data_IF_718791554444
#
_entry.id   IF_718791554444
#
_cell.length_a   1.000
_cell.length_b   1.000
_cell.length_c   1.000
_cell.angle_alpha   90.00
_cell.angle_beta   90.00
_cell.angle_gamma   90.00
#
_symmetry.space_group_name_H-M   'P 1'
#
loop_
_entity.id
_entity.type
_entity.pdbx_description
1 polymer ?
#
# COMPACT_ATOMS: atom_id res chain seq x y z
N UNK A 1 -49.44 -16.28 -24.66
CA UNK A 1 -50.48 -15.33 -25.18
C UNK A 1 -49.42 -14.00 -24.99
N UNK A 2 -49.27 -13.48 -26.27
CA UNK A 2 -49.60 -12.44 -26.65
C UNK A 2 -49.91 -11.00 -25.91
N UNK A 3 -49.64 -10.05 -26.24
CA UNK A 3 -49.22 -8.86 -27.20
C UNK A 3 -48.54 -7.97 -26.31
N UNK A 4 -47.29 -7.73 -27.43
CA UNK A 4 -47.41 -6.95 -28.88
C UNK A 4 -48.38 -5.13 -28.19
N UNK A 5 -47.25 -4.11 -28.65
CA UNK A 5 -47.44 -3.08 -29.72
C UNK A 5 -47.56 -1.93 -29.46
N UNK A 6 -46.57 -1.41 -30.17
CA UNK A 6 -46.62 -0.15 -31.00
C UNK A 6 -46.34 1.18 -30.34
N UNK A 7 -45.59 1.88 -30.88
CA UNK A 7 -45.25 2.71 -32.11
C UNK A 7 -45.93 4.09 -31.98
N UNK A 8 -45.03 5.55 -32.16
CA UNK A 8 -45.47 6.27 -33.19
C UNK A 8 -44.38 7.14 -33.39
N UNK A 9 -44.50 7.19 -34.85
CA UNK A 9 -43.56 8.13 -35.99
C UNK A 9 -44.54 9.29 -36.02
N UNK A 10 -44.03 10.74 -35.74
CA UNK A 10 -44.42 12.17 -36.17
C UNK A 10 -43.94 12.53 -37.45
N UNK A 11 -43.72 12.51 -38.42
CA UNK A 11 -42.99 13.41 -39.94
C UNK A 11 -44.12 14.77 -40.05
N UNK A 12 -42.82 15.56 -40.51
CA UNK A 12 -43.15 16.71 -41.40
C UNK A 12 -43.66 18.17 -40.41
N UNK A 13 -43.15 19.13 -41.67
CA UNK A 13 -42.88 19.71 -42.59
C UNK A 13 -42.08 20.94 -42.81
N UNK A 14 -41.72 20.73 -43.93
CA UNK A 14 -40.87 21.91 -44.66
C UNK A 14 -41.76 23.23 -45.04
N UNK A 15 -41.47 24.40 -45.05
CA UNK A 15 -41.61 25.44 -45.56
C UNK A 15 -41.24 26.53 -46.21
N UNK A 16 -40.02 26.21 -47.17
CA UNK A 16 -39.48 27.10 -48.03
C UNK A 16 -40.56 28.26 -48.42
N UNK A 17 -39.66 29.86 -47.97
CA UNK A 17 -40.36 31.16 -48.94
C UNK A 17 -39.18 31.64 -49.08
N UNK A 18 -38.54 32.59 -50.49
CA UNK A 18 -38.02 33.07 -51.03
C UNK A 18 -38.17 34.75 -50.79
N UNK A 19 -36.74 35.65 -50.57
CA UNK A 19 -37.09 37.05 -50.78
C UNK A 19 -36.22 38.12 -50.63
N UNK A 20 -35.06 38.05 -51.61
CA UNK A 20 -34.38 39.50 -51.78
C UNK A 20 -33.86 40.28 -51.22
N UNK A 21 -32.44 40.41 -51.44
CA UNK A 21 -31.42 41.00 -51.76
C UNK A 21 -31.77 42.43 -50.41
N UNK A 22 -30.55 43.04 -49.93
CA UNK A 22 -29.92 44.34 -49.82
C UNK A 22 -28.89 44.35 -49.05
N UNK A 23 -27.62 44.62 -49.94
CA UNK A 23 -25.82 44.78 -49.63
C UNK A 23 -26.04 45.70 -48.37
N UNK A 24 -24.83 44.72 -47.49
CA UNK A 24 -24.58 45.92 -46.45
C UNK A 24 -22.64 45.37 -46.39
N UNK A 25 -21.85 45.54 -46.40
CA UNK A 25 -20.91 45.34 -45.73
C UNK A 25 -20.75 45.39 -44.26
N UNK A 26 -20.58 44.51 -43.71
CA UNK A 26 -19.51 44.14 -42.20
C UNK A 26 -18.64 43.10 -42.29
N UNK A 27 -17.54 44.10 -41.69
CA UNK A 27 -16.07 43.70 -41.37
C UNK A 27 -16.50 41.49 -40.61
N UNK A 28 -16.37 41.32 -40.75
CA UNK A 28 -16.40 40.06 -39.91
C UNK A 28 -14.87 39.88 -38.86
N UNK A 29 -15.03 40.54 -37.68
CA UNK A 29 -14.02 39.58 -36.79
C UNK A 29 -13.97 38.38 -36.92
N UNK A 30 -12.70 37.94 -37.27
CA UNK A 30 -12.74 36.78 -37.09
C UNK A 30 -12.18 36.51 -35.49
N UNK A 31 -13.35 36.64 -34.44
CA UNK A 31 -12.67 35.55 -32.84
C UNK A 31 -12.20 34.41 -32.82
N UNK A 32 -10.63 34.22 -33.35
CA UNK A 32 -10.05 33.12 -32.34
C UNK A 32 -10.30 32.82 -31.10
N UNK A 33 -11.42 31.47 -31.03
CA UNK A 33 -11.18 31.42 -29.77
C UNK A 33 -9.67 30.18 -30.05
N UNK A 34 -8.95 30.49 -28.55
CA UNK A 34 -7.96 30.23 -28.30
C UNK A 34 -8.89 28.85 -27.63
N UNK A 35 -8.02 27.88 -27.92
CA UNK A 35 -8.43 26.61 -26.95
C UNK A 35 -7.31 26.69 -26.01
N UNK A 36 -7.59 26.89 -25.39
CA UNK A 36 -6.87 26.82 -23.78
C UNK A 36 -6.73 25.22 -23.55
N UNK A 37 -5.81 24.59 -24.18
CA UNK A 37 -5.53 22.79 -24.01
C UNK A 37 -5.08 22.89 -22.15
N UNK A 38 -5.77 23.17 -21.42
CA UNK A 38 -5.19 22.79 -20.16
C UNK A 38 -4.41 21.09 -20.35
N UNK A 39 -3.00 21.83 -20.15
CA UNK A 39 -2.01 21.13 -20.27
C UNK A 39 -2.28 19.75 -19.04
N UNK A 40 -2.79 18.94 -18.82
CA UNK A 40 -3.35 18.03 -17.63
C UNK A 40 -1.49 17.93 -17.14
N UNK A 41 -1.22 17.88 -16.24
CA UNK A 41 0.13 17.88 -15.67
C UNK A 41 0.55 16.35 -15.57
N UNK A 42 1.03 16.09 -16.43
CA UNK A 42 1.70 14.39 -15.93
C UNK A 42 2.73 13.70 -14.41
N UNK A 43 1.57 13.16 -14.45
CA UNK A 43 1.82 12.86 -12.72
C UNK A 43 3.30 12.56 -13.14
N UNK A 44 4.29 12.64 -12.07
CA UNK A 44 5.36 11.88 -11.77
C UNK A 44 5.58 10.41 -12.05
N UNK A 45 6.13 10.02 -12.82
CA UNK A 45 6.16 8.64 -13.27
C UNK A 45 7.62 7.82 -12.17
N UNK A 46 6.76 7.46 -10.72
CA UNK A 46 7.08 6.56 -9.72
C UNK A 46 8.02 5.24 -10.36
N UNK A 47 9.59 5.31 -9.65
CA UNK A 47 10.13 3.80 -9.59
C UNK A 47 9.14 2.82 -9.34
N UNK A 48 9.29 2.02 -10.37
CA UNK A 48 8.73 0.90 -10.31
C UNK A 48 8.91 -0.60 -9.16
N UNK A 49 9.19 0.26 -7.93
CA UNK A 49 9.52 -0.26 -6.64
C UNK A 49 8.41 -0.31 -5.41
N UNK A 50 8.53 -1.56 -4.78
CA UNK A 50 7.60 -1.85 -3.31
C UNK A 50 8.64 -1.41 -2.41
N UNK A 51 7.77 -0.96 -1.60
CA UNK A 51 7.84 -1.37 0.17
C UNK A 51 6.65 -1.88 1.18
N UNK A 52 7.97 -2.82 1.66
CA UNK A 52 6.88 -3.61 2.54
C UNK A 52 7.37 -2.93 3.57
N UNK A 53 6.17 -2.52 4.30
CA UNK A 53 6.12 -1.57 6.16
C UNK A 53 5.79 -2.87 7.01
N UNK A 54 6.19 -3.79 7.54
CA UNK A 54 5.95 -4.63 8.79
C UNK A 54 4.94 -4.03 9.56
N UNK A 55 4.02 -4.79 9.89
CA UNK A 55 3.27 -4.56 11.13
C UNK A 55 3.56 -3.23 11.86
N UNK A 56 3.56 -2.18 11.15
CA UNK A 56 3.52 -0.55 11.88
C UNK A 56 2.46 -0.29 13.23
N UNK A 57 1.80 -0.99 14.20
CA UNK A 57 0.88 -1.27 14.86
C UNK A 57 1.00 -0.85 15.86
N UNK A 58 0.07 0.27 16.61
CA UNK A 58 0.53 0.68 18.18
C UNK A 58 0.30 -0.01 19.29
N UNK A 59 0.24 -1.79 19.09
CA UNK A 59 0.94 -2.72 19.94
C UNK A 59 2.32 -3.26 20.23
N UNK A 60 3.02 -3.02 19.06
CA UNK A 60 3.99 -2.99 19.03
C UNK A 60 4.76 -1.91 18.90
N UNK A 61 4.12 -0.83 19.27
CA UNK A 61 5.07 0.55 19.74
C UNK A 61 5.20 0.83 20.66
N UNK A 62 3.75 0.99 21.15
CA UNK A 62 3.41 1.98 22.41
C UNK A 62 2.50 0.61 23.49
N UNK A 63 1.57 -0.36 22.84
CA UNK A 63 1.03 -1.09 23.11
C UNK A 63 1.24 -2.72 24.08
N UNK A 64 0.43 -2.93 24.07
CA UNK A 64 0.42 -4.06 25.00
C UNK A 64 1.68 -5.34 24.38
N UNK A 65 2.07 -5.03 23.49
CA UNK A 65 3.44 -6.09 22.87
C UNK A 65 4.70 -4.60 22.18
N UNK A 66 4.74 -3.47 23.24
CA UNK A 66 5.76 -2.90 22.74
C UNK A 66 6.96 -3.27 22.63
N UNK A 67 7.85 -3.18 21.05
CA UNK A 67 9.56 -3.25 21.39
C UNK A 67 9.81 -1.82 22.04
N UNK A 68 11.38 -2.39 22.51
CA UNK A 68 11.60 -1.01 23.40
C UNK A 68 11.96 0.52 22.28
N UNK A 69 12.50 -0.03 20.66
CA UNK A 69 12.88 0.97 19.75
C UNK A 69 11.69 1.14 18.97
N UNK A 70 10.07 0.19 19.12
CA UNK A 70 9.00 0.71 18.31
C UNK A 70 8.99 2.02 17.43
N UNK A 71 8.79 2.66 18.73
CA UNK A 71 8.47 4.27 18.96
C UNK A 71 9.03 4.92 17.79
N UNK A 72 10.57 4.87 18.21
CA UNK A 72 11.90 5.92 17.43
C UNK A 72 11.74 5.31 15.83
N UNK A 73 12.01 3.80 15.75
CA UNK A 73 12.25 3.45 14.27
C UNK A 73 10.61 3.62 13.18
N UNK A 74 9.70 3.71 14.22
CA UNK A 74 8.50 4.83 13.06
C UNK A 74 8.33 5.53 13.12
N UNK A 75 8.82 6.85 14.17
CA UNK A 75 9.00 8.07 13.73
C UNK A 75 10.16 8.04 13.09
N UNK A 76 11.07 7.91 12.96
CA UNK A 76 12.23 7.81 11.69
C UNK A 76 11.12 7.79 10.30
N UNK A 77 10.85 6.40 10.08
CA UNK A 77 10.30 5.85 8.98
C UNK A 77 9.20 7.41 8.29
N UNK A 78 8.19 7.50 9.59
CA UNK A 78 7.34 8.81 8.94
C UNK A 78 8.28 9.92 8.78
N UNK A 79 9.13 10.19 9.79
CA UNK A 79 9.64 11.47 8.97
C UNK A 79 10.46 11.39 7.90
N UNK A 80 11.41 10.21 7.26
CA UNK A 80 11.78 10.10 6.09
C UNK A 80 10.85 10.08 4.95
N UNK A 81 9.80 9.42 4.88
CA UNK A 81 8.80 9.08 4.14
C UNK A 81 8.12 10.88 3.58
N UNK A 82 7.77 11.55 5.00
CA UNK A 82 7.61 12.91 4.85
C UNK A 82 8.33 13.80 4.52
N UNK A 83 9.74 13.47 4.60
CA UNK A 83 10.49 14.57 3.68
C UNK A 83 10.96 14.01 2.14
N UNK A 84 10.16 12.50 1.65
CA UNK A 84 9.99 12.68 0.35
C UNK A 84 10.69 11.20 -0.07
N UNK A 85 11.15 9.82 1.07
CA UNK A 85 12.03 9.34 0.62
C UNK A 85 10.67 7.76 0.18
N UNK A 86 9.27 8.03 -0.16
CA UNK A 86 8.55 7.88 -0.90
C UNK A 86 8.23 7.95 -2.58
N UNK A 87 9.26 9.36 -2.53
CA UNK A 87 9.01 8.97 -3.77
C UNK A 87 10.16 7.69 -4.71
N UNK A 88 10.55 6.98 -3.74
CA UNK A 88 11.65 5.63 -4.36
C UNK A 88 10.56 4.87 -4.76
N UNK A 89 9.20 4.85 -4.60
CA UNK A 89 8.57 3.86 -4.57
C UNK A 89 7.07 4.00 -5.27
N UNK A 90 6.91 3.11 -6.28
CA UNK A 90 5.49 3.18 -6.93
C UNK A 90 4.25 2.46 -6.07
N UNK A 91 4.96 1.48 -4.95
CA UNK A 91 3.75 0.46 -4.14
C UNK A 91 4.23 0.96 -2.74
N UNK A 92 3.57 0.66 -1.96
CA UNK A 92 3.64 0.56 -0.35
C UNK A 92 2.57 -0.60 -0.28
N UNK A 93 3.15 -1.17 0.50
CA UNK A 93 2.51 -2.39 1.12
C UNK A 93 2.39 -2.22 2.48
N UNK A 94 1.48 -2.05 3.48
CA UNK A 94 1.30 -2.00 5.06
C UNK A 94 0.76 -3.21 5.68
N UNK A 95 1.72 -4.21 6.17
CA UNK A 95 0.91 -5.52 6.89
C UNK A 95 0.50 -5.23 8.07
N UNK A 96 -0.16 -5.81 8.81
CA UNK A 96 -1.26 -5.79 9.62
C UNK A 96 -1.39 -7.11 10.45
N UNK A 97 -0.89 -7.45 12.02
CA UNK A 97 -1.71 -8.17 12.15
C UNK A 97 -3.19 -8.03 12.70
N UNK A 98 -4.29 -8.95 12.79
CA UNK A 98 -5.19 -8.41 13.03
C UNK A 98 -6.10 -10.23 13.64
N UNK A 99 -5.94 -10.20 14.88
CA UNK A 99 -6.34 -11.24 15.73
C UNK A 99 -7.58 -11.42 15.99
N UNK A 100 -8.20 -12.38 16.27
CA UNK A 100 -9.33 -12.57 16.64
C UNK A 100 -8.96 -12.77 18.11
N UNK A 101 -9.97 -12.38 19.44
CA UNK A 101 -9.61 -12.41 20.52
C UNK A 101 -9.72 -13.70 21.39
N UNK A 102 -9.64 -15.05 20.69
CA UNK A 102 -9.39 -16.07 21.03
C UNK A 102 -7.84 -16.46 20.20
N UNK A 103 -7.11 -15.40 19.67
CA UNK A 103 -5.74 -16.50 18.77
C UNK A 103 -5.15 -17.22 19.46
N UNK A 104 -4.31 -18.07 18.82
CA UNK A 104 -3.50 -19.03 19.56
C UNK A 104 -2.59 -18.54 20.11
N UNK A 105 -1.82 -17.50 19.66
CA UNK A 105 -0.89 -16.79 19.88
C UNK A 105 -0.50 -16.23 21.69
N UNK A 106 -1.86 -16.26 21.84
CA UNK A 106 -2.34 -15.33 23.40
C UNK A 106 -2.17 -16.30 24.43
N UNK A 107 -1.51 -16.16 25.47
CA UNK A 107 -1.23 -16.62 26.73
C UNK A 107 -2.65 -17.48 27.52
N UNK A 108 -3.66 -16.48 26.99
CA UNK A 108 -4.72 -17.19 27.32
C UNK A 108 -5.31 -18.36 27.00
N UNK A 109 -4.54 -18.46 25.75
CA UNK A 109 -4.74 -20.02 24.57
C UNK A 109 -3.91 -20.73 24.63
N UNK A 110 -2.57 -20.37 25.42
CA UNK A 110 -1.70 -21.67 25.87
C UNK A 110 -0.71 -21.14 24.34
N UNK A 111 -0.22 -19.66 24.05
CA UNK A 111 0.94 -19.16 23.32
C UNK A 111 1.35 -18.65 24.63
N UNK A 112 2.07 -17.81 23.99
CA UNK A 112 3.47 -17.16 24.40
C UNK A 112 3.67 -15.44 24.86
N UNK A 113 2.49 -15.15 23.65
CA UNK A 113 1.99 -13.26 23.83
C UNK A 113 1.17 -12.87 24.74
N UNK A 114 1.30 -11.71 25.14
CA UNK A 114 -0.12 -11.05 25.67
C UNK A 114 -0.92 -10.90 24.49
N UNK A 115 -2.36 -10.58 24.94
CA UNK A 115 -3.21 -9.96 23.24
C UNK A 115 -3.02 -9.13 22.95
N UNK A 116 -2.71 -8.81 21.70
CA UNK A 116 -2.50 -7.92 20.64
C UNK A 116 -2.94 -7.88 19.57
N UNK A 117 -2.70 -6.88 18.93
CA UNK A 117 -3.78 -6.03 17.34
C UNK A 117 -5.06 -6.86 17.66
N UNK A 118 -5.51 -7.46 18.83
CA UNK A 118 -6.95 -7.44 18.90
C UNK A 118 -7.68 -6.82 17.67
N UNK A 119 -8.75 -7.16 16.59
CA UNK A 119 -9.46 -7.09 16.24
C UNK A 119 -10.65 -6.11 16.41
N UNK A 120 -11.18 -4.59 16.05
CA UNK A 120 -11.62 -3.59 16.61
C UNK A 120 -10.97 -2.88 17.58
N UNK A 121 -9.54 -3.02 18.02
CA UNK A 121 -8.99 -2.55 19.34
C UNK A 121 -8.49 -1.56 18.57
N UNK A 122 -7.88 -0.62 19.28
CA UNK A 122 -6.81 0.58 19.19
C UNK A 122 -5.85 0.20 18.87
N UNK A 123 -5.13 -0.71 19.76
CA UNK A 123 -3.79 -1.24 19.33
C UNK A 123 -3.58 -2.11 17.93
N UNK A 124 -4.73 -2.71 17.31
CA UNK A 124 -4.37 -3.10 15.81
C UNK A 124 -4.30 -1.56 15.20
N UNK A 125 -4.35 -0.28 15.46
CA UNK A 125 -4.29 0.73 14.48
C UNK A 125 -2.60 0.44 14.14
N UNK A 126 -2.27 1.39 12.78
CA UNK A 126 -1.13 1.57 12.41
C UNK A 126 -0.86 2.75 13.46
N UNK A 127 0.32 3.34 13.78
CA UNK A 127 0.99 4.06 14.61
C UNK A 127 0.74 5.17 13.61
N UNK A 128 0.30 6.27 14.80
CA UNK A 128 -0.32 7.39 14.36
C UNK A 128 0.07 8.91 13.46
N UNK A 129 1.95 8.57 13.99
CA UNK A 129 2.33 10.19 13.25
C UNK A 129 3.16 8.64 11.45
N UNK A 130 2.91 7.63 11.66
CA UNK A 130 3.06 6.71 10.09
C UNK A 130 1.27 7.39 9.32
N UNK A 131 0.77 6.71 10.07
CA UNK A 131 -0.64 6.68 9.03
C UNK A 131 -1.13 7.95 8.98
N UNK A 132 -0.75 9.15 9.45
CA UNK A 132 -0.64 10.38 9.00
C UNK A 132 -0.27 10.86 8.15
N UNK A 133 1.14 10.19 7.55
CA UNK A 133 2.14 10.41 6.47
C UNK A 133 1.80 9.61 5.45
N UNK A 134 1.09 8.58 5.32
CA UNK A 134 0.60 7.93 4.48
C UNK A 134 -0.45 8.09 4.32
N UNK A 135 -1.21 8.72 4.67
CA UNK A 135 -3.02 9.51 4.16
C UNK A 135 -2.26 10.81 3.57
N UNK A 136 -1.11 11.63 3.87
CA UNK A 136 -1.34 12.70 2.99
C UNK A 136 -0.15 12.25 1.88
N UNK A 137 0.57 11.33 1.90
CA UNK A 137 1.56 10.70 0.57
C UNK A 137 0.19 10.31 -0.71
N UNK A 138 -0.69 9.70 0.00
CA UNK A 138 -1.64 9.04 -0.57
C UNK A 138 -1.98 9.41 -2.40
N UNK A 139 -2.37 10.80 -2.53
CA UNK A 139 -2.86 11.16 -3.25
C UNK A 139 -1.79 10.99 -5.01
N UNK A 140 -0.35 10.81 -4.14
CA UNK A 140 0.43 11.11 -4.63
C UNK A 140 1.14 9.22 -5.54
N UNK A 141 0.92 8.77 -4.39
CA UNK A 141 1.11 7.17 -4.47
C UNK A 141 -0.32 6.34 -4.52
N UNK A 142 -0.65 6.04 -5.84
CA UNK A 142 -2.21 5.04 -5.88
C UNK A 142 -1.91 3.38 -5.25
N UNK A 143 -0.96 3.71 -5.04
CA UNK A 143 -0.50 1.82 -4.49
C UNK A 143 -0.30 1.87 -3.34
N UNK A 144 -1.06 2.60 -2.11
CA UNK A 144 -0.36 2.17 -0.78
C UNK A 144 -1.80 1.61 -0.50
N UNK A 145 -1.25 -0.37 0.08
CA UNK A 145 -2.45 -0.79 0.21
C UNK A 145 -1.97 -1.47 1.73
N UNK A 146 -3.33 -1.75 2.42
CA UNK A 146 -3.02 -2.37 3.85
C UNK A 146 -3.20 -3.62 3.58
N UNK A 147 -2.83 -4.85 4.10
CA UNK A 147 -2.64 -6.55 4.21
C UNK A 147 -2.83 -6.82 5.57
N UNK A 148 -4.22 -7.66 5.54
CA UNK A 148 -3.83 -8.18 7.05
C UNK A 148 -3.42 -9.72 6.84
N UNK A 149 -2.54 -10.01 8.57
CA UNK A 149 -2.42 -11.76 8.56
C UNK A 149 -3.12 -12.13 9.75
N UNK A 150 -2.44 -13.38 10.54
CA UNK A 150 -3.04 -13.69 11.43
C UNK A 150 -4.47 -13.63 12.17
N UNK A 151 -5.41 -13.56 11.38
CA UNK A 151 -6.72 -13.60 11.51
C UNK A 151 -7.66 -14.85 11.73
N UNK A 152 -6.61 -15.99 11.84
CA UNK A 152 -7.05 -17.63 12.11
C UNK A 152 -7.05 -17.92 13.66
N UNK A 153 -8.24 -18.20 14.43
CA UNK A 153 -8.16 -18.50 15.77
C UNK A 153 -6.93 -19.04 16.39
N UNK A 154 -6.53 -20.34 15.08
CA UNK A 154 -5.79 -21.60 15.37
C UNK A 154 -4.36 -21.19 14.52
N UNK A 155 -4.40 -20.36 13.69
CA UNK A 155 -2.86 -20.17 12.97
C UNK A 155 -2.47 -18.77 13.28
N UNK A 156 -1.02 -19.24 13.46
CA UNK A 156 0.14 -18.19 14.15
C UNK A 156 0.59 -17.93 12.41
N UNK A 157 1.07 -16.65 12.21
CA UNK A 157 1.61 -15.99 11.21
C UNK A 157 2.35 -14.90 10.86
N UNK A 158 3.50 -15.16 10.97
CA UNK A 158 4.26 -14.18 11.25
C UNK A 158 4.46 -13.40 10.05
N UNK A 159 4.69 -14.06 8.70
CA UNK A 159 5.01 -13.30 7.28
C UNK A 159 3.37 -13.35 7.34
N UNK A 160 3.30 -12.12 6.05
CA UNK A 160 1.98 -12.06 5.32
C UNK A 160 1.95 -12.91 4.14
N UNK A 161 3.59 -13.34 3.98
CA UNK A 161 2.78 -14.92 2.65
C UNK A 161 2.45 -16.13 3.63
N UNK A 162 2.09 -16.11 4.94
CA UNK A 162 1.68 -17.20 5.50
C UNK A 162 0.20 -17.39 5.34
N UNK A 163 -0.09 -16.13 5.21
CA UNK A 163 -2.06 -15.99 4.94
C UNK A 163 -2.17 -16.24 3.58
N UNK A 164 -3.18 -17.06 3.46
CA UNK A 164 -4.00 -17.39 2.28
C UNK A 164 -4.05 -16.44 1.55
N UNK A 165 -5.44 -15.26 2.00
CA UNK A 165 -5.70 -14.31 0.96
C UNK A 165 -4.84 -13.43 0.60
N UNK A 166 -4.38 -12.86 2.08
CA UNK A 166 -2.99 -11.44 1.58
C UNK A 166 -2.02 -11.82 0.99
N UNK A 167 -1.42 -13.22 1.15
CA UNK A 167 0.04 -13.49 0.88
C UNK A 167 -0.04 -13.88 -0.55
N UNK A 168 -1.42 -14.59 -0.78
CA UNK A 168 -1.22 -14.71 -2.07
C UNK A 168 -1.86 -14.19 -3.31
N UNK A 169 -2.59 -13.09 -2.78
CA UNK A 169 -2.73 -11.68 -3.89
C UNK A 169 -1.12 -10.98 -3.49
N UNK A 170 -0.27 -10.75 -2.68
CA UNK A 170 0.41 -10.04 -2.42
C UNK A 170 1.74 -10.93 -3.64
N UNK A 171 2.05 -12.30 -3.42
CA UNK A 171 2.85 -13.28 -4.44
C UNK A 171 2.05 -12.63 -5.77
N UNK A 172 1.28 -13.46 -5.92
CA UNK A 172 0.98 -12.82 -7.45
C UNK A 172 0.87 -11.57 -7.98
N UNK A 173 0.64 -10.19 -7.16
CA UNK A 173 1.17 -9.20 -7.76
C UNK A 173 2.65 -8.78 -7.71
N UNK A 174 3.66 -9.62 -6.98
CA UNK A 174 4.75 -9.37 -7.28
C UNK A 174 4.95 -10.97 -8.48
N UNK A 175 4.44 -11.93 -8.83
CA UNK A 175 5.55 -12.47 -9.14
C UNK A 175 4.63 -12.33 -10.94
N UNK A 176 3.63 -12.13 -11.23
CA UNK A 176 2.79 -12.17 -11.98
C UNK A 176 2.43 -10.58 -12.63
N UNK A 177 2.38 -9.37 -12.13
CA UNK A 177 1.67 -8.38 -12.58
C UNK A 177 2.23 -6.95 -12.06
N UNK A 178 3.38 -7.21 -11.35
CA UNK A 178 4.20 -5.61 -11.74
C UNK A 178 5.59 -6.28 -11.94
N UNK A 179 6.45 -7.13 -12.05
CA UNK A 179 7.63 -7.36 -12.01
C UNK A 179 8.62 -6.37 -11.64
N UNK A 180 8.44 -5.56 -10.18
CA UNK A 180 9.16 -4.96 -9.62
C UNK A 180 10.71 -5.15 -9.58
N UNK A 181 11.27 -3.56 -9.72
CA UNK A 181 12.88 -3.54 -10.04
C UNK A 181 13.23 -4.34 -8.60
N UNK A 182 12.84 -3.79 -7.62
CA UNK A 182 13.53 -4.18 -6.26
C UNK A 182 12.14 -4.18 -4.77
N UNK A 183 12.27 -4.65 -3.67
CA UNK A 183 12.09 -5.03 -3.00
C UNK A 183 12.01 -4.21 -1.70
N UNK A 184 12.24 -3.42 -0.94
CA UNK A 184 12.44 -2.43 0.23
C UNK A 184 11.85 -3.17 1.61
N UNK A 185 12.31 -3.75 2.54
CA UNK A 185 11.54 -3.45 3.68
C UNK A 185 12.00 -2.99 5.30
N UNK A 186 11.09 -2.97 5.31
CA UNK A 186 11.12 -2.16 7.26
C UNK A 186 9.90 -2.69 8.18
N UNK A 187 10.22 -2.33 9.41
CA UNK A 187 9.04 -2.64 10.41
C UNK A 187 9.05 -2.98 11.64
N UNK A 188 8.33 -3.72 12.04
CA UNK A 188 8.27 -4.56 13.22
C UNK A 188 8.08 -6.32 13.55
N UNK A 189 7.93 -7.08 14.15
CA UNK A 189 9.06 -7.18 14.56
C UNK A 189 10.52 -7.82 13.87
N UNK A 190 11.86 -7.22 14.25
CA UNK A 190 13.10 -7.56 13.43
C UNK A 190 13.08 -8.81 12.77
N UNK A 191 12.75 -9.43 14.55
CA UNK A 191 13.44 -10.91 14.57
C UNK A 191 12.22 -11.93 14.55
N UNK A 192 11.07 -11.41 14.46
CA UNK A 192 9.60 -12.37 13.74
C UNK A 192 9.23 -11.94 12.63
N UNK A 193 8.18 -11.04 12.58
CA UNK A 193 7.64 -10.40 11.19
C UNK A 193 8.18 -10.34 10.22
N UNK A 194 9.18 -9.45 10.39
CA UNK A 194 10.14 -9.07 9.43
C UNK A 194 11.16 -10.21 8.98
N UNK A 195 11.60 -10.32 9.85
CA UNK A 195 12.35 -11.87 9.60
C UNK A 195 11.32 -12.99 8.61
N UNK A 196 10.45 -13.05 9.05
CA UNK A 196 9.52 -14.49 8.27
C UNK A 196 9.39 -13.69 7.21
N UNK A 197 9.07 -12.91 7.02
CA UNK A 197 7.98 -11.71 5.60
C UNK A 197 9.70 -11.91 4.61
N UNK A 198 11.03 -11.77 5.20
CA UNK A 198 11.84 -11.35 4.39
C UNK A 198 12.05 -12.78 3.62
N UNK A 199 12.33 -13.71 4.70
CA UNK A 199 12.37 -15.21 4.43
C UNK A 199 12.03 -15.98 3.39
N UNK A 200 10.32 -15.79 3.47
CA UNK A 200 9.30 -16.25 2.71
C UNK A 200 9.25 -15.38 1.51
N UNK A 201 9.72 -14.33 1.25
CA UNK A 201 9.70 -13.13 -0.18
C UNK A 201 11.00 -13.61 -1.01
N UNK A 202 11.95 -14.04 -0.40
CA UNK A 202 13.54 -14.53 -1.00
C UNK A 202 13.17 -15.90 -1.48
N UNK A 203 12.15 -16.69 -1.13
CA UNK A 203 11.72 -18.45 -1.33
C UNK A 203 11.07 -18.25 -2.90
N UNK A 204 10.76 -17.00 -3.38
CA UNK A 204 10.60 -16.91 -4.38
C UNK A 204 10.86 -15.74 -5.52
N UNK A 205 11.34 -14.76 -4.96
CA UNK A 205 11.80 -13.39 -5.27
C UNK A 205 13.37 -13.04 -5.60
N UNK A 206 13.64 -12.65 -6.42
CA UNK A 206 15.73 -12.79 -6.13
C UNK A 206 16.07 -12.39 -5.01
N UNK A 207 16.76 -12.21 -4.59
CA UNK A 207 16.95 -12.27 -2.63
C UNK A 207 18.18 -10.99 -3.30
N UNK A 208 18.69 -10.73 -4.32
CA UNK A 208 19.87 -9.46 -4.49
C UNK A 208 19.01 -8.19 -5.21
N UNK A 209 17.66 -8.64 -5.06
CA UNK A 209 16.47 -7.45 -5.51
C UNK A 209 16.08 -6.82 -4.49
N UNK A 210 15.99 -7.48 -2.82
CA UNK A 210 15.85 -7.02 -1.54
C UNK A 210 16.61 -6.55 -0.88
N UNK A 211 15.98 -5.30 -0.18
CA UNK A 211 16.80 -4.38 0.84
C UNK A 211 16.06 -4.23 2.38
N UNK A 212 16.74 -4.14 2.99
CA UNK A 212 16.26 -4.27 4.40
C UNK A 212 16.77 -2.28 4.52
N UNK A 213 15.75 -1.52 4.97
CA UNK A 213 15.65 -0.33 5.71
C UNK A 213 16.09 -0.38 7.22
N UNK A 214 17.43 -0.62 7.27
CA UNK A 214 18.27 -1.27 8.48
C UNK A 214 17.45 -0.09 9.68
N UNK A 215 17.57 1.35 9.67
CA UNK A 215 17.22 2.36 10.40
C UNK A 215 15.83 2.44 11.04
N UNK A 216 14.89 1.60 10.33
CA UNK A 216 13.70 1.62 10.39
C UNK A 216 13.22 0.18 11.29
N UNK A 217 13.81 -0.31 11.53
CA UNK A 217 13.57 -1.47 12.56
C UNK A 217 13.40 -1.94 13.71
N UNK A 218 12.67 -2.44 14.54
CA UNK A 218 12.89 -2.58 16.40
C UNK A 218 12.45 -4.02 16.17
N UNK A 219 12.80 -4.86 17.28
CA UNK A 219 13.38 -6.17 17.62
C UNK A 219 12.34 -6.44 18.82
N UNK A 220 11.86 -7.06 19.20
CA UNK A 220 11.83 -7.85 20.78
C UNK A 220 12.91 -8.49 21.26
N UNK A 221 13.94 -8.87 20.75
CA UNK A 221 15.12 -9.15 21.41
C UNK A 221 16.32 -8.69 20.76
N UNK A 222 16.57 -7.61 20.97
CA UNK A 222 17.88 -6.64 20.42
C UNK A 222 19.39 -7.64 20.27
N UNK A 223 19.05 -8.73 20.96
CA UNK A 223 20.49 -9.33 20.50
C UNK A 223 20.19 -10.51 19.42
N UNK A 224 18.62 -10.65 18.94
CA UNK A 224 18.77 -12.04 17.64
C UNK A 224 19.51 -11.44 16.61
N UNK A 225 19.84 -12.24 16.06
CA UNK A 225 21.12 -12.22 14.79
C UNK A 225 20.03 -12.30 13.45
N UNK A 226 18.88 -13.24 13.25
CA UNK A 226 18.17 -13.94 12.60
C UNK A 226 18.36 -13.61 11.03
N UNK A 227 17.72 -11.85 11.38
CA UNK A 227 17.50 -11.06 10.27
C UNK A 227 18.79 -10.63 9.52
N UNK A 228 19.74 -10.53 10.42
CA UNK A 228 21.73 -10.30 9.71
C UNK A 228 21.92 -11.14 9.51
N UNK A 229 21.88 -12.54 9.82
CA UNK A 229 22.29 -13.61 9.10
C UNK A 229 21.81 -14.27 7.80
N UNK A 230 20.48 -14.16 8.06
CA UNK A 230 19.73 -14.05 6.59
C UNK A 230 20.33 -13.16 5.41
N UNK A 231 20.21 -12.03 5.76
CA UNK A 231 20.93 -10.89 4.96
C UNK A 231 22.21 -11.67 4.99
N UNK A 232 22.85 -11.70 5.28
CA UNK A 232 24.63 -11.87 5.02
C UNK A 232 24.71 -13.08 3.73
N UNK A 233 23.87 -14.52 4.71
CA UNK A 233 23.79 -15.58 3.31
C UNK A 233 23.20 -15.23 2.40
N UNK A 234 22.22 -14.17 1.97
CA UNK A 234 21.56 -14.36 0.68
C UNK A 234 22.28 -12.93 -0.23
N UNK A 235 22.98 -12.32 0.53
CA UNK A 235 23.91 -11.35 -0.12
C UNK A 235 22.73 -10.15 0.09
N UNK A 236 21.34 -10.21 0.46
CA UNK A 236 20.76 -8.88 1.02
C UNK A 236 21.38 -7.70 1.54
N UNK A 237 21.08 -6.30 1.11
CA UNK A 237 21.62 -5.26 1.39
C UNK A 237 21.39 -4.42 2.30
N UNK A 238 21.54 -3.75 3.35
CA UNK A 238 21.01 -2.85 4.14
C UNK A 238 20.90 -1.44 4.05
N UNK A 239 20.09 -0.98 3.90
CA UNK A 239 19.76 0.86 3.33
C UNK A 239 19.36 1.79 4.31
N UNK A 240 19.57 2.41 4.29
CA UNK A 240 19.27 3.91 5.57
C UNK A 240 18.08 4.51 4.81
N UNK A 241 16.96 5.44 5.14
CA UNK A 241 16.55 6.49 4.50
C UNK A 241 17.20 7.95 4.91
#
# INVERSE_FOLDING_TARGET
>A
MKKSIIGAIVLVAALAMTGCNNDKKEKKETKQMEDKTEAKAEKPQLPNRLLIIVDPQIDFTTGSLATAKGPAAMDYLAKALNEGAWKNYGWIIVTQDAHPKNHCSFVEQGGVFPPHCVEGTEGMNVYPALQEVLTNIMPNIPNIHYMQKGNLPEKEEFSIFQNEQSGEKLRRTIEEFEHFEGIDICGIATDYCVYETTKDLIAFYPANKVRIVTNCLAAVDDNDTKLADLMKENGIQGIEF
#
